data_IF_405252943326
#
_entry.id   IF_405252943326
#
_cell.length_a   1.000
_cell.length_b   1.000
_cell.length_c   1.000
_cell.angle_alpha   90.00
_cell.angle_beta   90.00
_cell.angle_gamma   90.00
#
_symmetry.space_group_name_H-M   'P 1'
#
loop_
_entity.id
_entity.type
_entity.pdbx_description
1 polymer ?
#
# COMPACT_ATOMS: atom_id res chain seq x y z
N UNK A 1 -55.03 7.52 15.92
CA UNK A 1 -54.00 8.52 15.16
C UNK A 1 -54.24 8.62 13.91
N UNK A 2 -54.51 9.35 12.62
CA UNK A 2 -55.03 9.47 11.21
C UNK A 2 -53.13 9.38 10.72
N UNK A 3 -53.49 8.63 9.96
CA UNK A 3 -52.32 7.90 8.91
C UNK A 3 -51.17 9.47 8.34
N UNK A 4 -52.01 10.30 8.16
CA UNK A 4 -51.14 11.66 7.72
C UNK A 4 -50.65 12.93 8.80
N UNK A 5 -51.26 12.41 9.83
CA UNK A 5 -50.90 13.38 11.20
C UNK A 5 -49.36 12.59 11.21
N UNK A 6 -49.17 11.57 11.53
CA UNK A 6 -48.37 10.31 11.99
C UNK A 6 -47.25 10.67 10.79
N UNK A 7 -47.23 10.90 9.41
CA UNK A 7 -46.34 11.51 8.75
C UNK A 7 -45.99 13.11 8.86
N UNK A 8 -46.89 13.90 9.05
CA UNK A 8 -46.20 14.85 9.05
C UNK A 8 -45.42 15.33 10.95
N UNK A 9 -45.92 14.52 11.73
CA UNK A 9 -44.70 14.30 12.99
C UNK A 9 -43.31 13.99 12.33
N UNK A 10 -43.49 12.67 11.63
CA UNK A 10 -42.02 11.70 11.20
C UNK A 10 -42.00 12.92 9.58
N UNK A 11 -41.77 13.84 9.25
CA UNK A 11 -41.82 14.49 8.50
C UNK A 11 -40.49 15.83 9.41
N UNK A 12 -41.15 16.41 10.38
CA UNK A 12 -40.79 17.41 11.07
C UNK A 12 -40.00 16.76 11.84
N UNK A 13 -39.53 15.70 12.59
CA UNK A 13 -38.27 14.69 13.03
C UNK A 13 -37.29 14.75 12.10
N UNK A 14 -37.60 14.19 11.12
CA UNK A 14 -36.55 14.31 10.01
C UNK A 14 -35.90 15.76 9.45
N UNK A 15 -36.43 16.97 9.46
CA UNK A 15 -36.20 18.34 9.34
C UNK A 15 -35.24 18.73 11.10
N UNK A 16 -35.39 18.16 11.94
CA UNK A 16 -34.91 18.63 13.05
C UNK A 16 -33.35 18.11 13.46
N UNK A 17 -33.46 16.81 12.56
CA UNK A 17 -32.04 16.03 12.60
C UNK A 17 -31.64 15.82 11.62
N UNK A 18 -32.18 16.10 10.66
CA UNK A 18 -31.19 16.20 9.23
C UNK A 18 -31.25 14.90 8.29
N UNK A 19 -32.14 14.43 8.75
CA UNK A 19 -32.30 13.00 7.98
C UNK A 19 -33.48 13.06 6.97
N UNK A 20 -33.34 12.47 6.17
CA UNK A 20 -34.12 12.10 4.63
C UNK A 20 -35.69 11.04 5.31
N UNK A 21 -36.60 11.96 4.53
CA UNK A 21 -37.98 11.15 4.90
C UNK A 21 -38.06 10.93 3.48
N UNK A 22 -39.11 9.52 3.47
CA UNK A 22 -38.81 8.79 2.08
C UNK A 22 -40.20 7.91 2.43
N UNK A 23 -41.63 8.26 2.75
CA UNK A 23 -42.66 7.75 2.13
C UNK A 23 -42.81 6.83 1.53
N UNK A 24 -42.77 7.10 0.03
CA UNK A 24 -42.96 6.17 -0.81
C UNK A 24 -41.51 4.67 -0.98
N UNK A 25 -40.49 4.71 -0.22
CA UNK A 25 -39.70 3.71 0.21
C UNK A 25 -38.91 3.68 -1.22
N UNK A 26 -38.96 4.66 -1.49
CA UNK A 26 -37.75 4.84 -3.19
C UNK A 26 -36.38 4.60 -3.07
N UNK A 27 -35.87 3.67 -4.15
CA UNK A 27 -34.62 3.31 -3.42
C UNK A 27 -33.82 4.33 -4.38
N UNK A 28 -32.81 5.32 -3.18
CA UNK A 28 -32.59 6.34 -3.46
C UNK A 28 -30.53 5.71 -3.35
N UNK A 29 -30.15 4.87 -3.02
CA UNK A 29 -28.91 4.84 -2.92
C UNK A 29 -28.14 5.42 -1.80
N UNK A 30 -29.31 5.81 -0.91
CA UNK A 30 -28.68 6.21 0.54
C UNK A 30 -28.08 5.20 1.67
N UNK A 31 -27.99 3.99 1.29
CA UNK A 31 -27.54 2.79 1.67
C UNK A 31 -25.98 2.80 1.09
N UNK A 32 -25.34 3.11 0.45
CA UNK A 32 -24.46 3.25 0.04
C UNK A 32 -23.63 4.29 0.51
N UNK A 33 -24.34 5.54 0.63
CA UNK A 33 -23.68 6.82 1.15
C UNK A 33 -23.61 6.73 2.49
N UNK A 34 -24.00 6.00 3.21
CA UNK A 34 -24.16 5.42 4.92
C UNK A 34 -23.22 4.49 4.98
N UNK A 35 -22.54 3.69 4.04
CA UNK A 35 -21.20 2.95 4.49
C UNK A 35 -19.99 3.59 5.05
N UNK A 36 -19.61 3.29 5.81
CA UNK A 36 -18.43 3.84 6.84
C UNK A 36 -17.24 3.13 5.49
N UNK A 37 -16.57 4.40 4.99
CA UNK A 37 -15.05 3.83 4.25
C UNK A 37 -14.60 2.81 4.90
N UNK A 38 -14.02 1.78 4.63
CA UNK A 38 -13.11 0.81 5.24
C UNK A 38 -11.31 1.01 4.37
N UNK A 39 -11.25 1.94 3.43
CA UNK A 39 -10.03 2.42 3.17
C UNK A 39 -9.00 1.98 3.79
N UNK A 40 -8.69 2.73 4.93
CA UNK A 40 -7.80 3.13 5.64
C UNK A 40 -7.27 1.98 6.46
N UNK A 41 -8.30 1.11 6.45
CA UNK A 41 -7.89 -0.31 7.34
C UNK A 41 -7.60 -1.15 6.74
N UNK A 42 -8.00 -1.17 5.07
CA UNK A 42 -7.33 -2.09 4.10
C UNK A 42 -5.98 -1.68 4.13
N UNK A 43 -5.89 -0.27 3.63
CA UNK A 43 -4.32 0.14 3.39
C UNK A 43 -3.40 0.24 4.50
N UNK A 44 -3.70 -0.04 5.76
CA UNK A 44 -3.12 -0.23 6.79
C UNK A 44 -2.79 -1.70 7.08
N UNK A 45 -3.01 -2.99 6.28
CA UNK A 45 -2.63 -4.13 6.50
C UNK A 45 -1.59 -4.76 6.61
N UNK A 46 -0.59 -4.28 5.85
CA UNK A 46 0.65 -4.54 6.24
C UNK A 46 1.64 -3.09 7.14
N UNK A 47 2.36 -3.70 7.97
CA UNK A 47 3.28 -2.87 8.76
C UNK A 47 3.89 -2.45 7.95
N UNK A 48 3.72 -0.58 8.13
CA UNK A 48 5.00 0.43 7.83
C UNK A 48 6.32 0.15 8.15
N UNK A 49 7.28 0.48 7.35
CA UNK A 49 8.20 -0.06 7.37
C UNK A 49 9.07 1.54 8.21
N UNK A 50 8.69 1.53 9.09
CA UNK A 50 9.11 2.80 10.20
C UNK A 50 10.52 3.27 10.21
N UNK A 51 11.54 2.64 10.17
CA UNK A 51 13.09 2.32 10.42
C UNK A 51 13.82 1.24 9.88
N UNK A 52 14.85 1.67 8.32
CA UNK A 52 15.94 0.75 8.46
C UNK A 52 16.91 1.22 9.13
N UNK A 53 17.75 0.17 9.13
CA UNK A 53 18.62 0.02 9.08
C UNK A 53 20.13 0.79 9.25
N UNK A 54 19.88 1.57 7.22
CA UNK A 54 20.04 3.05 6.87
C UNK A 54 20.15 4.02 8.12
N UNK A 55 19.00 3.90 8.30
CA UNK A 55 18.53 5.35 9.43
C UNK A 55 19.32 5.50 10.73
N UNK A 56 19.74 4.27 10.94
CA UNK A 56 20.18 4.16 12.40
C UNK A 56 22.01 4.26 12.20
N UNK A 57 22.00 3.66 10.68
CA UNK A 57 24.02 3.92 10.15
C UNK A 57 23.92 5.43 9.86
N UNK A 58 22.89 6.48 9.58
CA UNK A 58 23.10 7.94 9.39
C UNK A 58 22.98 8.86 10.83
N UNK A 59 22.09 8.18 11.63
CA UNK A 59 21.87 8.52 13.27
C UNK A 59 23.55 8.77 13.65
N UNK A 60 23.75 7.97 13.43
CA UNK A 60 25.04 7.33 14.57
C UNK A 60 26.83 7.53 14.08
N UNK A 61 26.24 8.19 12.71
CA UNK A 61 27.51 8.04 11.77
C UNK A 61 28.35 9.80 11.80
N UNK A 62 27.50 11.04 12.67
CA UNK A 62 27.73 12.14 13.34
C UNK A 62 28.80 11.86 14.81
N UNK A 63 28.17 10.58 14.96
CA UNK A 63 29.44 10.12 16.45
C UNK A 63 30.16 9.72 16.07
N UNK A 64 31.08 9.42 14.91
CA UNK A 64 31.93 8.62 14.66
C UNK A 64 31.72 7.02 15.03
N UNK A 65 30.46 6.78 15.28
CA UNK A 65 30.10 5.18 15.73
C UNK A 65 30.24 4.32 14.07
N UNK A 66 30.48 3.33 14.27
CA UNK A 66 30.57 2.62 13.15
C UNK A 66 29.58 1.58 12.95
N UNK A 67 28.73 1.48 12.15
CA UNK A 67 27.61 -0.06 12.62
C UNK A 67 27.76 -0.95 11.56
N UNK A 68 27.65 -2.12 11.64
CA UNK A 68 27.82 -3.66 10.85
C UNK A 68 26.65 -4.20 10.17
N UNK A 69 26.31 -4.44 8.86
CA UNK A 69 24.83 -4.82 8.72
C UNK A 69 25.33 -6.27 8.17
N UNK A 70 25.45 -7.50 9.36
CA UNK A 70 25.82 -9.09 8.85
C UNK A 70 25.05 -8.89 7.58
N UNK A 71 23.85 -9.16 7.53
CA UNK A 71 23.08 -9.34 6.29
C UNK A 71 23.68 -9.16 5.13
N UNK A 72 23.94 -7.67 4.77
CA UNK A 72 24.22 -7.09 3.59
C UNK A 72 25.45 -7.56 3.55
N UNK A 73 26.76 -7.50 4.20
CA UNK A 73 28.04 -8.13 4.41
C UNK A 73 27.97 -9.93 3.52
N UNK A 74 27.26 -10.47 4.36
CA UNK A 74 27.21 -11.84 3.92
C UNK A 74 26.66 -11.90 2.27
N UNK A 75 25.32 -11.16 2.25
CA UNK A 75 25.36 -10.95 0.71
C UNK A 75 26.37 -10.74 -0.68
N UNK A 76 26.70 -9.37 0.40
CA UNK A 76 28.17 -9.05 -0.54
C UNK A 76 29.53 -10.25 -0.82
N UNK A 77 29.56 -10.74 0.45
CA UNK A 77 30.82 -11.97 0.17
C UNK A 77 30.09 -12.98 -0.62
N UNK A 78 29.03 -13.63 -0.69
CA UNK A 78 28.31 -14.54 -1.07
C UNK A 78 28.92 -13.81 -2.70
N UNK A 79 28.09 -12.50 -3.08
CA UNK A 79 28.40 -12.21 -4.62
C UNK A 79 30.19 -11.95 -5.37
N UNK A 80 30.67 -12.12 -3.95
CA UNK A 80 32.12 -12.03 -4.69
C UNK A 80 32.40 -13.55 -4.96
N UNK A 81 32.11 -14.20 -3.87
CA UNK A 81 32.80 -15.85 -4.07
C UNK A 81 32.37 -16.18 -5.02
N UNK A 82 30.81 -15.86 -5.40
CA UNK A 82 30.40 -16.46 -7.27
C UNK A 82 31.04 -16.14 -8.29
N UNK A 83 31.66 -14.63 -7.85
CA UNK A 83 32.31 -14.08 -9.01
C UNK A 83 33.53 -14.28 -8.86
N UNK A 84 34.00 -15.27 -7.87
CA UNK A 84 35.55 -15.39 -8.48
C UNK A 84 35.61 -16.84 -9.32
N UNK A 85 34.34 -17.31 -8.69
CA UNK A 85 33.96 -18.83 -9.70
C UNK A 85 33.34 -19.03 -10.83
N UNK A 86 33.62 -17.71 -11.76
CA UNK A 86 32.62 -17.62 -13.08
C UNK A 86 31.38 -17.58 -12.76
N UNK A 87 30.68 -18.07 -11.94
CA UNK A 87 29.31 -18.22 -11.31
C UNK A 87 28.74 -16.81 -10.91
N UNK A 88 29.35 -15.37 -11.23
CA UNK A 88 28.21 -14.74 -11.02
C UNK A 88 27.39 -14.37 -11.96
N UNK A 89 26.25 -13.45 -11.50
CA UNK A 89 25.39 -12.95 -12.57
C UNK A 89 25.92 -12.82 -13.65
N UNK A 90 25.46 -12.85 -15.01
CA UNK A 90 25.61 -12.02 -16.41
C UNK A 90 25.31 -10.78 -16.02
N UNK A 91 25.82 -10.03 -17.29
CA UNK A 91 25.54 -8.74 -17.56
C UNK A 91 24.34 -8.11 -18.01
N UNK A 92 23.17 -7.72 -17.25
CA UNK A 92 22.12 -6.95 -17.57
C UNK A 92 21.86 -7.05 -19.06
N UNK A 93 21.45 -7.35 -19.40
CA UNK A 93 20.85 -6.36 -21.17
C UNK A 93 20.16 -5.44 -20.76
N UNK A 94 21.20 -3.94 -21.20
CA UNK A 94 20.06 -2.68 -20.75
C UNK A 94 19.20 -2.14 -22.45
N UNK A 95 19.65 -2.55 -23.64
CA UNK A 95 19.01 -2.49 -24.84
C UNK A 95 18.80 -3.61 -25.60
N UNK A 96 17.76 -3.39 -26.73
CA UNK A 96 17.05 -4.16 -28.01
C UNK A 96 18.31 -4.89 -28.63
N UNK A 97 19.44 -4.25 -28.88
CA UNK A 97 20.49 -4.36 -29.95
C UNK A 97 20.89 -5.89 -29.02
N UNK A 98 21.46 -5.90 -27.31
CA UNK A 98 22.32 -6.60 -26.76
C UNK A 98 21.52 -7.49 -26.39
N UNK A 99 19.81 -7.94 -26.77
CA UNK A 99 19.03 -8.94 -26.61
C UNK A 99 19.04 -9.99 -27.62
N UNK A 100 19.27 -9.47 -28.84
CA UNK A 100 19.35 -10.45 -29.91
C UNK A 100 20.38 -11.52 -30.31
N UNK A 101 20.71 -11.54 -29.24
CA UNK A 101 22.39 -13.01 -29.18
C UNK A 101 21.80 -13.65 -29.47
N UNK A 102 20.45 -14.44 -29.41
CA UNK A 102 19.99 -15.61 -29.52
C UNK A 102 19.10 -15.89 -31.20
N UNK A 103 19.92 -15.28 -32.08
CA UNK A 103 19.72 -16.13 -33.35
C UNK A 103 20.12 -17.19 -34.06
N UNK A 104 19.11 -18.31 -33.62
CA UNK A 104 19.10 -19.79 -33.54
C UNK A 104 20.00 -20.11 -34.61
N UNK A 105 21.05 -20.40 -34.64
CA UNK A 105 21.99 -20.78 -35.96
C UNK A 105 20.98 -22.03 -36.20
N UNK A 106 21.16 -21.73 -37.62
CA UNK A 106 20.06 -23.10 -38.80
C UNK A 106 20.87 -24.25 -39.32
#
# INVERSE_FOLDING_TARGET
>A
MSQGRLLDLVKSQCRIFSLNFNPQRLRLGNKILRQRLRGPALAAWYPKQEVSFRDLQNTYKPLGLTTFDEAEDDREEAIQIAKLRGKGRPKKKRTAAESRSAKKKK
#
